data_IF_177110495631
#
_entry.id   IF_177110495631
#
_cell.length_a   1.000
_cell.length_b   1.000
_cell.length_c   1.000
_cell.angle_alpha   90.00
_cell.angle_beta   90.00
_cell.angle_gamma   90.00
#
_symmetry.space_group_name_H-M   'P 1'
#
loop_
_entity.id
_entity.type
_entity.pdbx_description
1 polymer ?
#
# COMPACT_ATOMS: atom_id res chain seq x y z
N UNK A 1 3.56 6.78 -2.23
CA UNK A 1 5.10 7.48 -2.68
C UNK A 1 6.16 6.42 -3.30
N UNK A 2 6.57 6.57 -4.08
CA UNK A 2 7.46 6.03 -4.88
C UNK A 2 9.12 6.60 -4.52
N UNK A 3 10.13 5.36 -4.17
CA UNK A 3 11.15 6.54 -3.87
C UNK A 3 12.11 6.10 -4.49
N UNK A 4 12.57 7.11 -5.29
CA UNK A 4 13.84 7.06 -6.56
C UNK A 4 14.94 7.65 -5.52
N UNK A 5 16.02 6.53 -5.47
CA UNK A 5 17.31 7.29 -5.25
C UNK A 5 18.20 7.46 -6.16
N UNK A 6 18.84 8.77 -6.59
CA UNK A 6 19.99 8.64 -7.18
C UNK A 6 20.87 8.92 -6.95
N UNK A 7 21.68 8.16 -7.62
CA UNK A 7 23.47 8.14 -7.00
C UNK A 7 24.05 9.19 -7.36
N UNK A 8 24.31 10.01 -5.84
CA UNK A 8 25.09 11.02 -5.67
C UNK A 8 26.39 10.87 -6.31
N UNK A 9 26.76 11.71 -7.03
CA UNK A 9 28.42 11.57 -7.53
C UNK A 9 28.86 12.88 -6.78
N UNK A 10 29.78 12.13 -5.93
CA UNK A 10 30.86 12.96 -4.90
C UNK A 10 31.55 14.22 -6.24
N UNK A 11 31.12 15.58 -6.08
CA UNK A 11 31.76 16.45 -6.68
C UNK A 11 32.71 16.67 -5.50
N UNK A 12 34.43 16.89 -6.15
CA UNK A 12 35.51 17.08 -5.40
C UNK A 12 34.83 18.71 -4.87
N UNK A 13 35.39 19.29 -3.32
CA UNK A 13 35.61 20.56 -3.18
C UNK A 13 36.74 21.06 -3.65
N UNK A 14 36.39 22.39 -4.44
CA UNK A 14 37.43 23.20 -4.02
C UNK A 14 37.39 24.60 -3.69
N UNK A 15 37.17 25.19 -2.35
CA UNK A 15 37.05 26.31 -2.00
C UNK A 15 37.44 27.68 -2.59
N UNK A 16 36.88 28.49 -2.05
CA UNK A 16 36.73 29.97 -2.69
C UNK A 16 36.21 30.71 -1.47
N UNK A 17 36.81 31.76 -1.14
CA UNK A 17 36.60 32.75 0.03
C UNK A 17 35.58 34.17 -0.78
N UNK A 18 35.04 34.57 -0.23
CA UNK A 18 34.40 35.89 -0.05
C UNK A 18 33.09 36.40 0.60
N UNK A 19 33.20 36.78 1.44
CA UNK A 19 33.49 37.93 2.46
C UNK A 19 32.14 39.10 2.06
N UNK A 20 31.30 39.35 3.10
CA UNK A 20 30.48 40.06 3.56
C UNK A 20 30.00 41.13 2.63
N UNK A 21 28.55 41.45 2.97
CA UNK A 21 27.85 42.76 3.86
C UNK A 21 26.48 42.47 4.23
N UNK A 22 26.64 43.30 5.49
CA UNK A 22 25.19 43.82 5.75
C UNK A 22 24.81 44.69 5.44
N UNK A 23 23.50 44.91 5.78
CA UNK A 23 22.91 46.18 5.65
C UNK A 23 21.23 46.13 6.57
N UNK A 24 21.44 46.62 7.79
CA UNK A 24 19.91 46.46 8.42
C UNK A 24 18.88 47.75 7.96
N UNK A 25 17.83 47.74 7.54
CA UNK A 25 16.98 48.74 7.71
C UNK A 25 15.54 48.12 8.49
N UNK A 26 15.53 48.78 9.98
CA UNK A 26 14.49 48.92 11.05
C UNK A 26 13.81 49.79 10.02
N UNK A 27 12.30 49.39 10.40
CA UNK A 27 11.24 50.06 10.69
C UNK A 27 10.23 49.33 10.83
N UNK A 28 9.56 50.31 12.42
CA UNK A 28 8.56 49.90 13.09
C UNK A 28 6.77 50.65 12.68
N UNK A 29 5.81 49.92 12.70
CA UNK A 29 4.56 50.77 12.83
C UNK A 29 3.89 49.96 13.96
N UNK A 30 3.17 50.09 14.40
CA UNK A 30 2.59 49.73 15.69
C UNK A 30 0.82 49.54 14.56
N UNK A 31 0.04 48.74 15.44
CA UNK A 31 -1.01 48.84 15.78
C UNK A 31 -2.37 47.85 15.23
N UNK A 32 -3.20 47.36 15.92
CA UNK A 32 -4.36 46.57 15.75
C UNK A 32 -4.53 45.01 16.40
N UNK A 33 -4.89 45.41 17.50
CA UNK A 33 -5.83 44.08 18.53
C UNK A 33 -6.86 43.88 17.24
N UNK A 34 -7.04 43.00 16.96
CA UNK A 34 -8.79 41.76 16.54
C UNK A 34 -8.33 40.59 17.20
N UNK A 35 -9.14 40.47 18.28
CA UNK A 35 -9.52 39.40 18.38
C UNK A 35 -10.43 38.47 17.22
N UNK A 36 -9.94 37.43 16.36
CA UNK A 36 -10.67 36.40 15.60
C UNK A 36 -9.91 35.44 16.21
N UNK A 37 -11.37 34.70 16.94
CA UNK A 37 -11.08 33.49 17.01
C UNK A 37 -11.45 32.50 15.81
N UNK A 38 -10.05 31.35 16.20
CA UNK A 38 -10.29 30.55 14.98
C UNK A 38 -11.38 30.28 14.74
N UNK A 39 -12.76 30.30 14.15
CA UNK A 39 -13.51 29.03 13.17
C UNK A 39 -13.03 27.63 13.16
N UNK A 40 -13.27 27.02 13.64
CA UNK A 40 -12.95 25.33 13.30
C UNK A 40 -13.59 25.27 11.68
N UNK A 41 -12.88 25.57 10.48
CA UNK A 41 -13.40 25.17 9.45
C UNK A 41 -13.32 23.59 9.28
N UNK A 42 -14.64 23.31 9.72
CA UNK A 42 -14.97 21.99 8.83
C UNK A 42 -14.78 21.95 7.97
N UNK A 43 -13.92 21.44 7.51
CA UNK A 43 -13.48 20.99 5.92
C UNK A 43 -14.55 19.90 5.71
N UNK A 44 -15.81 19.99 4.84
CA UNK A 44 -16.47 19.27 4.55
C UNK A 44 -15.78 18.06 3.63
N UNK A 45 -15.68 16.64 3.95
CA UNK A 45 -15.25 16.27 2.94
C UNK A 45 -16.00 16.21 1.19
N UNK A 46 -15.63 17.33 0.44
CA UNK A 46 -16.06 16.76 -0.62
C UNK A 46 -15.21 15.67 -1.60
N UNK A 47 -16.06 14.32 -1.79
CA UNK A 47 -15.32 13.15 -2.09
C UNK A 47 -14.28 13.61 -2.88
N UNK A 48 -13.00 13.46 -2.60
CA UNK A 48 -12.03 12.98 -4.01
C UNK A 48 -12.64 12.45 -5.27
N UNK A 49 -12.63 12.73 -6.23
CA UNK A 49 -12.70 12.44 -7.17
C UNK A 49 -12.20 10.61 -7.66
N UNK A 50 -12.50 10.55 -8.28
CA UNK A 50 -11.51 8.51 -8.19
C UNK A 50 -10.43 9.08 -9.13
N UNK A 51 -10.58 10.06 -10.01
CA UNK A 51 -9.58 10.50 -10.89
C UNK A 51 -8.36 11.01 -9.91
N UNK A 52 -8.59 12.14 -9.24
CA UNK A 52 -7.76 12.55 -8.06
C UNK A 52 -7.03 11.81 -7.12
N UNK A 53 -7.58 10.81 -6.91
CA UNK A 53 -7.23 9.86 -6.05
C UNK A 53 -6.08 8.71 -6.54
N UNK A 54 -5.59 8.84 -8.15
CA UNK A 54 -4.39 8.30 -8.90
C UNK A 54 -3.86 8.98 -9.40
N UNK A 55 -3.69 10.31 -9.04
CA UNK A 55 -2.75 11.15 -9.58
C UNK A 55 -1.36 11.47 -8.59
N UNK A 56 -0.37 11.02 -9.99
CA UNK A 56 0.91 11.47 -8.76
C UNK A 56 1.30 13.06 -8.49
N UNK A 57 0.93 13.58 -7.39
CA UNK A 57 0.36 15.18 -6.80
C UNK A 57 2.29 15.93 -6.53
N UNK A 58 3.60 14.70 -6.23
CA UNK A 58 4.60 15.05 -5.69
C UNK A 58 5.40 15.92 -6.67
N UNK A 59 5.83 17.20 -6.71
CA UNK A 59 6.75 17.60 -7.95
C UNK A 59 8.27 16.84 -8.04
N UNK A 60 8.23 16.27 -6.66
CA UNK A 60 9.97 15.56 -6.49
C UNK A 60 9.25 13.80 -7.38
N UNK A 61 8.33 13.53 -6.89
CA UNK A 61 8.36 12.50 -7.76
C UNK A 61 7.50 12.50 -8.63
N UNK A 62 6.99 13.59 -9.99
CA UNK A 62 7.27 13.22 -10.92
C UNK A 62 8.89 13.63 -11.37
N UNK A 63 9.29 14.52 -10.56
CA UNK A 63 10.83 15.01 -11.78
C UNK A 63 11.73 13.51 -11.71
N UNK A 64 11.93 12.77 -10.20
CA UNK A 64 12.28 11.42 -10.30
C UNK A 64 11.85 10.59 -11.58
N UNK A 65 10.75 10.23 -12.02
CA UNK A 65 10.17 9.67 -12.73
C UNK A 65 10.71 9.98 -14.09
N UNK A 66 10.57 11.69 -14.51
CA UNK A 66 11.66 11.64 -16.28
C UNK A 66 12.93 11.69 -15.47
N UNK A 67 13.53 11.53 -14.62
CA UNK A 67 14.95 11.06 -14.89
C UNK A 67 15.18 9.50 -14.88
N UNK A 68 14.34 9.07 -14.37
CA UNK A 68 14.19 7.40 -14.71
C UNK A 68 14.15 7.32 -16.06
N UNK A 69 13.29 7.85 -16.58
CA UNK A 69 12.79 7.72 -17.92
C UNK A 69 13.82 7.63 -18.92
N UNK A 70 14.36 9.15 -18.67
CA UNK A 70 16.14 9.56 -19.28
C UNK A 70 16.52 8.57 -19.60
N UNK A 71 16.88 7.72 -17.79
CA UNK A 71 18.06 6.78 -18.24
C UNK A 71 17.90 5.21 -18.87
N UNK A 72 16.15 5.29 -18.76
CA UNK A 72 15.74 4.12 -19.74
C UNK A 72 16.69 4.23 -21.37
N UNK A 73 16.03 5.30 -21.73
CA UNK A 73 15.84 5.50 -23.00
C UNK A 73 17.87 5.87 -23.20
N UNK A 74 18.50 6.05 -22.62
CA UNK A 74 20.06 5.39 -22.97
C UNK A 74 20.25 4.38 -23.03
N UNK A 75 19.60 3.10 -22.95
CA UNK A 75 19.84 1.59 -22.88
C UNK A 75 20.06 1.28 -23.99
N UNK A 76 20.67 0.16 -24.32
CA UNK A 76 21.14 -0.03 -25.87
C UNK A 76 20.08 -1.36 -26.17
N UNK A 77 19.54 -1.33 -25.24
CA UNK A 77 18.32 -2.31 -25.77
C UNK A 77 17.15 -2.31 -24.61
N UNK A 78 16.25 -3.46 -24.73
CA UNK A 78 14.94 -4.00 -23.79
C UNK A 78 15.92 -3.67 -22.10
N UNK A 79 15.34 -2.99 -21.01
CA UNK A 79 15.72 -3.28 -19.89
C UNK A 79 15.41 -4.38 -19.20
N UNK A 80 16.85 -4.28 -18.28
CA UNK A 80 17.01 -6.02 -17.54
C UNK A 80 16.32 -5.75 -16.11
N UNK A 81 15.01 -6.22 -16.17
CA UNK A 81 14.43 -5.77 -15.22
C UNK A 81 14.14 -7.12 -14.06
N UNK A 82 14.73 -7.07 -12.89
CA UNK A 82 14.41 -8.06 -11.96
C UNK A 82 13.36 -7.66 -10.49
N UNK A 83 12.37 -7.83 -10.27
CA UNK A 83 10.98 -7.89 -9.53
C UNK A 83 11.02 -8.70 -8.33
N UNK A 84 11.44 -8.30 -6.88
CA UNK A 84 12.10 -8.90 -6.21
C UNK A 84 10.35 -9.97 -5.24
N UNK A 85 9.44 -9.55 -5.42
CA UNK A 85 7.81 -10.12 -5.05
C UNK A 85 6.92 -10.16 -6.19
N UNK A 86 5.96 -11.38 -5.48
CA UNK A 86 5.80 -11.59 -6.33
C UNK A 86 4.20 -10.52 -6.98
N UNK A 87 3.87 -10.06 -6.03
CA UNK A 87 3.06 -8.57 -6.29
C UNK A 87 3.84 -7.71 -7.72
N UNK A 88 4.98 -7.29 -7.52
CA UNK A 88 5.71 -6.44 -8.29
C UNK A 88 5.79 -7.32 -9.89
N UNK A 89 5.89 -8.58 -9.71
CA UNK A 89 6.26 -9.21 -10.89
C UNK A 89 4.67 -9.44 -11.76
N UNK A 90 3.23 -9.44 -10.64
CA UNK A 90 2.14 -9.26 -11.09
C UNK A 90 1.95 -7.94 -12.00
N UNK A 91 2.48 -7.07 -10.82
CA UNK A 91 2.49 -5.52 -11.99
C UNK A 91 3.02 -5.41 -13.41
N UNK A 92 4.52 -6.58 -13.50
CA UNK A 92 5.03 -6.05 -14.42
C UNK A 92 4.44 -6.68 -15.82
N UNK A 93 3.85 -7.93 -15.37
CA UNK A 93 3.29 -8.97 -16.40
C UNK A 93 2.36 -8.17 -17.06
N UNK A 94 1.26 -7.05 -16.07
CA UNK A 94 0.23 -6.14 -16.22
C UNK A 94 0.66 -5.16 -17.35
N UNK A 95 1.77 -4.64 -16.91
CA UNK A 95 2.66 -3.50 -18.31
C UNK A 95 2.97 -4.56 -19.37
N UNK A 96 3.25 -5.31 -19.37
CA UNK A 96 3.78 -5.94 -20.40
C UNK A 96 5.45 -6.04 -20.84
N UNK A 97 6.20 -5.85 -19.38
CA UNK A 97 7.55 -5.79 -19.18
C UNK A 97 8.05 -6.99 -18.87
N UNK A 98 9.20 -7.10 -19.38
CA UNK A 98 9.99 -8.71 -19.27
C UNK A 98 11.12 -8.40 -18.43
N UNK A 99 11.10 -10.39 -17.57
CA UNK A 99 11.81 -9.65 -16.25
C UNK A 99 12.71 -10.94 -16.51
N UNK A 100 14.23 -10.83 -16.42
CA UNK A 100 15.16 -11.40 -16.34
C UNK A 100 15.36 -12.04 -14.86
N UNK A 101 14.77 -11.65 -13.91
CA UNK A 101 14.65 -12.07 -12.13
C UNK A 101 13.41 -11.84 -11.68
N UNK A 102 12.71 -13.28 -10.88
CA UNK A 102 11.92 -13.24 -10.18
C UNK A 102 11.84 -13.89 -9.14
N UNK A 103 10.78 -13.67 -7.99
CA UNK A 103 11.07 -14.18 -6.69
C UNK A 103 10.92 -15.87 -6.51
N UNK A 104 11.35 -16.19 -5.38
CA UNK A 104 10.84 -17.68 -5.32
C UNK A 104 9.87 -17.50 -4.20
N UNK A 105 8.56 -18.16 -4.58
CA UNK A 105 7.15 -17.97 -3.76
C UNK A 105 6.67 -19.25 -3.54
N UNK A 106 6.09 -19.67 -2.34
CA UNK A 106 5.16 -20.85 -2.21
C UNK A 106 3.50 -20.18 -1.80
N UNK A 107 3.64 -19.27 -1.63
CA UNK A 107 2.19 -18.88 -1.34
C UNK A 107 1.35 -18.02 -2.50
N UNK A 108 2.23 -17.32 -3.03
CA UNK A 108 1.63 -16.99 -4.42
C UNK A 108 2.48 -16.87 -5.81
N UNK A 109 1.19 -17.55 -6.95
CA UNK A 109 1.88 -18.07 -8.22
C UNK A 109 2.60 -16.55 -8.87
N UNK A 110 3.72 -16.59 -9.30
CA UNK A 110 4.34 -16.06 -10.04
C UNK A 110 3.66 -16.43 -11.58
N UNK A 111 3.61 -15.07 -12.42
CA UNK A 111 2.70 -14.88 -14.05
C UNK A 111 3.13 -16.11 -14.55
N UNK A 112 2.98 -16.88 -15.57
CA UNK A 112 2.98 -17.88 -16.32
C UNK A 112 4.15 -17.36 -17.48
N UNK A 113 3.91 -16.05 -17.73
CA UNK A 113 5.46 -15.56 -18.59
C UNK A 113 6.43 -15.83 -18.04
N UNK A 114 6.45 -15.74 -16.93
CA UNK A 114 7.97 -15.53 -16.22
C UNK A 114 8.11 -17.12 -15.22
N UNK A 115 7.80 -18.36 -15.61
CA UNK A 115 7.46 -19.34 -15.38
C UNK A 115 9.12 -19.84 -15.66
N UNK A 116 9.75 -19.50 -16.57
CA UNK A 116 11.18 -20.11 -16.94
C UNK A 116 12.34 -18.98 -16.45
N UNK A 117 11.76 -17.81 -16.06
CA UNK A 117 12.92 -16.85 -15.67
C UNK A 117 13.59 -17.05 -14.56
N UNK A 118 14.61 -16.58 -13.97
CA UNK A 118 15.89 -16.97 -12.88
C UNK A 118 15.43 -16.52 -11.71
N UNK A 119 15.08 -17.51 -10.75
CA UNK A 119 14.36 -17.49 -9.28
C UNK A 119 15.92 -16.30 -8.48
N UNK A 120 15.48 -15.50 -8.02
CA UNK A 120 16.04 -14.76 -6.95
C UNK A 120 16.03 -14.40 -5.67
N UNK A 121 15.02 -15.84 -5.16
CA UNK A 121 15.30 -16.23 -3.79
C UNK A 121 13.90 -15.44 -3.22
N UNK A 122 13.99 -15.62 -1.70
CA UNK A 122 12.48 -14.68 -1.04
C UNK A 122 12.49 -13.58 -1.21
N UNK A 123 10.80 -12.59 -1.19
CA UNK A 123 10.90 -11.26 -1.71
C UNK A 123 11.67 -10.31 -0.09
N UNK A 124 11.54 -11.22 1.13
CA UNK A 124 12.51 -9.93 2.45
C UNK A 124 13.91 -10.47 2.03
N UNK A 125 14.08 -11.45 1.25
CA UNK A 125 15.75 -12.02 1.64
C UNK A 125 15.84 -12.62 -0.04
N UNK A 126 16.11 -11.71 -0.83
CA UNK A 126 16.66 -11.79 -2.37
C UNK A 126 18.28 -12.26 -2.28
N UNK A 127 18.37 -13.42 -3.35
CA UNK A 127 19.91 -13.79 -2.98
C UNK A 127 20.50 -12.87 -4.03
N UNK A 128 21.11 -11.98 -3.26
CA UNK A 128 22.21 -10.59 -3.62
C UNK A 128 23.52 -10.98 -5.11
N UNK A 129 23.81 -12.28 -4.99
CA UNK A 129 24.75 -13.21 -6.06
C UNK A 129 23.93 -13.45 -7.30
N UNK A 130 22.75 -14.27 -6.95
CA UNK A 130 22.26 -14.30 -8.32
C UNK A 130 21.71 -13.05 -9.20
N UNK A 131 21.12 -11.91 -8.05
CA UNK A 131 20.56 -11.07 -8.70
C UNK A 131 21.62 -9.60 -9.31
N UNK A 132 22.95 -10.04 -8.91
CA UNK A 132 24.11 -9.31 -9.77
C UNK A 132 24.58 -10.13 -10.95
N UNK A 133 24.72 -11.26 -10.78
CA UNK A 133 24.96 -12.31 -11.75
C UNK A 133 23.91 -11.60 -13.05
N UNK A 134 22.62 -11.56 -13.19
CA UNK A 134 21.70 -11.48 -14.20
C UNK A 134 22.14 -9.59 -14.63
N UNK A 135 23.46 -9.03 -14.20
CA UNK A 135 23.44 -7.78 -14.43
C UNK A 135 21.75 -6.96 -14.66
N UNK A 136 21.13 -6.86 -13.67
CA UNK A 136 19.46 -5.91 -13.96
C UNK A 136 20.03 -4.41 -14.11
N UNK A 137 19.75 -3.60 -15.04
CA UNK A 137 19.73 -2.04 -15.04
C UNK A 137 18.74 -1.69 -14.13
N UNK A 138 17.27 -2.92 -14.18
CA UNK A 138 16.91 -2.05 -12.79
C UNK A 138 16.52 -3.01 -11.81
N UNK A 139 15.68 -3.14 -10.25
CA UNK A 139 15.13 -3.72 -9.17
C UNK A 139 14.23 -2.74 -8.87
N UNK A 140 12.80 -3.78 -9.49
CA UNK A 140 11.76 -3.51 -8.18
C UNK A 140 11.28 -4.20 -7.42
N UNK A 141 11.09 -2.95 -6.43
CA UNK A 141 10.67 -3.93 -4.95
C UNK A 141 9.42 -3.26 -4.30
N UNK A 142 9.18 -4.08 -3.03
CA UNK A 142 7.85 -3.35 -2.97
C UNK A 142 8.47 -2.19 -1.33
N UNK A 143 7.52 -1.51 -1.42
CA UNK A 143 7.99 -0.20 -0.67
C UNK A 143 7.93 -0.71 1.10
N UNK A 144 7.31 -1.54 1.71
CA UNK A 144 7.13 -1.90 2.84
C UNK A 144 8.29 -2.99 2.90
N UNK A 145 9.54 -3.51 1.95
CA UNK A 145 10.68 -3.11 2.28
C UNK A 145 12.00 -2.68 1.93
N UNK A 146 11.94 -1.75 1.94
CA UNK A 146 12.79 -0.29 1.56
C UNK A 146 13.69 -0.40 2.47
N UNK A 147 13.84 -0.18 3.84
CA UNK A 147 14.53 -0.34 4.62
C UNK A 147 15.70 -1.17 5.13
N UNK A 148 15.01 -2.68 4.70
CA UNK A 148 16.05 -3.65 4.41
C UNK A 148 16.58 -4.02 3.27
N UNK A 149 16.19 -3.38 2.00
CA UNK A 149 16.55 -4.23 0.70
C UNK A 149 17.48 -3.00 0.39
N UNK A 150 16.96 -1.65 0.76
CA UNK A 150 17.75 -0.59 -0.13
C UNK A 150 19.23 -0.18 0.42
N UNK A 151 19.84 -0.69 1.42
CA UNK A 151 21.06 -0.81 1.58
C UNK A 151 21.53 -1.97 0.99
N UNK A 152 21.23 -3.23 0.47
CA UNK A 152 21.60 -4.12 -0.37
C UNK A 152 21.60 -3.57 -2.39
N UNK A 153 20.77 -3.30 -1.93
CA UNK A 153 20.58 -2.87 -4.13
C UNK A 153 21.73 -1.31 -3.93
N UNK A 154 21.97 -0.63 -2.89
CA UNK A 154 23.21 0.26 -3.29
C UNK A 154 24.51 -0.34 -3.39
N UNK A 155 25.10 -1.20 -2.98
CA UNK A 155 25.90 -2.39 -3.52
C UNK A 155 26.53 -2.42 -4.58
N UNK A 156 25.31 -2.42 -5.52
CA UNK A 156 25.18 -2.72 -7.21
C UNK A 156 25.52 -1.72 -8.13
N UNK A 157 27.14 -1.69 -8.33
CA UNK A 157 26.82 -0.44 -9.30
C UNK A 157 26.19 -0.56 -10.83
N UNK A 158 26.02 0.44 -11.06
CA UNK A 158 25.31 0.88 -12.43
C UNK A 158 23.65 0.01 -12.16
N UNK A 159 23.00 -0.31 -11.27
CA UNK A 159 22.00 -0.72 -11.50
C UNK A 159 20.87 0.58 -10.66
N UNK A 160 19.58 0.98 -11.49
CA UNK A 160 18.61 1.63 -10.77
C UNK A 160 17.71 0.00 -10.01
N UNK A 161 17.45 1.21 -9.25
CA UNK A 161 15.87 0.41 -7.93
C UNK A 161 15.20 1.54 -7.56
N UNK A 162 13.76 0.68 -7.58
CA UNK A 162 12.50 1.47 -7.29
C UNK A 162 11.44 0.38 -6.36
N UNK A 163 11.22 1.56 -5.31
CA UNK A 163 10.19 1.02 -4.13
C UNK A 163 9.20 1.30 -4.22
N UNK A 164 7.94 0.11 -4.91
CA UNK A 164 6.25 0.49 -5.10
C UNK A 164 5.67 0.38 -4.08
N UNK A 165 4.48 1.36 -4.19
CA UNK A 165 3.88 1.70 -3.23
C UNK A 165 2.39 0.63 -3.01
N UNK A 166 2.79 -0.43 -2.50
CA UNK A 166 1.57 -1.24 -2.43
C UNK A 166 0.96 -1.46 -1.01
N UNK A 167 1.13 -0.22 -0.48
CA UNK A 167 0.24 -0.14 0.76
C UNK A 167 -1.20 -0.01 0.70
N UNK A 168 -1.80 0.76 -0.43
CA UNK A 168 -3.22 0.53 -1.35
C UNK A 168 -3.43 0.29 -2.43
N UNK A 169 -4.70 0.21 -3.12
CA UNK A 169 -5.05 -0.04 -4.25
C UNK A 169 -4.46 1.58 -5.13
N UNK A 170 -4.77 2.76 -4.74
CA UNK A 170 -4.27 3.79 -5.08
C UNK A 170 -2.80 3.66 -5.13
N UNK A 171 -1.90 3.79 -4.36
CA UNK A 171 -0.50 3.28 -4.58
C UNK A 171 0.39 2.64 -5.22
N UNK A 172 -0.66 1.57 -5.15
CA UNK A 172 -0.73 0.65 -6.65
C UNK A 172 -0.22 0.99 -7.93
N UNK A 173 -1.60 1.87 -7.99
CA UNK A 173 -1.65 2.58 -9.33
C UNK A 173 -1.28 3.80 -9.79
N UNK A 174 -0.32 4.59 -8.69
CA UNK A 174 0.26 4.97 -8.76
C UNK A 174 1.72 4.90 -9.55
N UNK A 175 1.51 3.88 -8.66
CA UNK A 175 3.25 2.74 -9.20
C UNK A 175 3.65 2.22 -10.60
N UNK A 176 2.15 1.61 -10.76
CA UNK A 176 2.09 1.16 -12.10
C UNK A 176 2.58 2.78 -12.84
N UNK A 177 1.67 3.96 -13.04
CA UNK A 177 1.59 5.03 -13.75
C UNK A 177 3.12 5.27 -13.64
N UNK A 178 3.87 5.17 -12.53
CA UNK A 178 5.23 5.84 -12.76
C UNK A 178 6.09 4.56 -13.63
N UNK A 179 5.91 3.42 -13.42
CA UNK A 179 6.17 2.34 -14.47
C UNK A 179 5.87 2.49 -15.92
N UNK A 180 4.78 3.01 -15.88
CA UNK A 180 4.45 2.87 -17.63
C UNK A 180 5.39 3.89 -17.81
N UNK A 181 5.59 5.62 -17.43
CA UNK A 181 5.76 6.49 -17.89
C UNK A 181 7.37 6.08 -18.19
N UNK A 182 8.20 5.71 -16.91
CA UNK A 182 9.27 4.83 -17.03
C UNK A 182 9.51 3.89 -18.30
N UNK A 183 9.09 3.30 -18.57
CA UNK A 183 9.07 2.10 -19.23
C UNK A 183 8.24 2.07 -20.52
N UNK A 184 7.58 3.01 -20.74
CA UNK A 184 7.12 3.59 -22.12
C UNK A 184 5.59 2.78 -22.14
N UNK A 185 4.66 2.22 -21.11
CA UNK A 185 4.11 1.57 -21.01
C UNK A 185 2.32 2.36 -20.95
N UNK A 186 1.99 3.67 -21.65
CA UNK A 186 1.30 4.06 -21.52
C UNK A 186 -0.40 3.59 -21.97
N UNK A 187 -0.23 2.58 -22.99
CA UNK A 187 -1.10 2.25 -23.25
C UNK A 187 -1.86 1.03 -22.49
N UNK A 188 -1.18 0.51 -21.85
CA UNK A 188 -1.36 -0.70 -20.46
C UNK A 188 -2.15 0.11 -19.54
N UNK A 189 -0.95 1.52 -18.92
CA UNK A 189 -1.34 2.16 -17.68
C UNK A 189 -2.99 2.23 -17.91
N UNK A 190 -3.43 3.07 -18.95
CA UNK A 190 -4.78 3.95 -19.16
C UNK A 190 -5.68 3.14 -19.47
N UNK A 191 -5.49 1.65 -19.99
CA UNK A 191 -6.20 0.63 -19.63
C UNK A 191 -6.72 -0.15 -18.54
N UNK A 192 -5.53 -0.54 -17.76
CA UNK A 192 -5.62 -0.28 -16.16
C UNK A 192 -6.64 0.46 -15.40
N UNK A 193 -6.39 1.86 -15.42
CA UNK A 193 -6.64 2.84 -14.79
C UNK A 193 -8.34 3.10 -14.93
N UNK A 194 -8.51 2.88 -16.42
CA UNK A 194 -10.07 2.95 -16.26
C UNK A 194 -10.72 2.15 -16.11
N UNK A 195 -10.19 0.84 -16.15
CA UNK A 195 -10.90 -0.08 -15.67
C UNK A 195 -11.21 0.12 -14.28
N UNK A 196 -10.19 0.55 -13.49
CA UNK A 196 -10.54 0.62 -11.80
C UNK A 196 -11.57 1.74 -11.81
N UNK A 197 -11.28 2.97 -12.16
CA UNK A 197 -11.92 4.17 -12.13
C UNK A 197 -13.60 3.67 -12.43
N UNK A 198 -13.83 3.08 -13.71
CA UNK A 198 -15.45 2.65 -14.37
C UNK A 198 -16.00 1.90 -12.95
N UNK A 199 -15.02 0.84 -12.51
CA UNK A 199 -15.77 -0.20 -11.34
C UNK A 199 -15.71 0.66 -10.01
N UNK A 200 -15.05 1.37 -9.58
CA UNK A 200 -15.05 2.15 -7.99
C UNK A 200 -16.18 3.50 -8.24
N UNK A 201 -16.09 3.68 -9.57
CA UNK A 201 -17.69 5.01 -9.49
C UNK A 201 -18.30 4.32 -9.45
N UNK A 202 -18.63 2.97 -10.25
CA UNK A 202 -20.25 1.94 -9.76
C UNK A 202 -20.21 1.73 -8.43
N UNK A 203 -19.08 1.37 -7.60
CA UNK A 203 -18.73 0.55 -6.51
C UNK A 203 -19.70 1.62 -5.46
N UNK A 204 -19.02 3.13 -5.46
CA UNK A 204 -19.32 4.00 -4.63
C UNK A 204 -20.82 4.88 -4.71
N UNK A 205 -21.05 4.66 -5.73
CA UNK A 205 -22.27 4.77 -6.65
C UNK A 205 -23.66 4.25 -5.74
N UNK A 206 -23.43 2.64 -6.02
CA UNK A 206 -24.41 1.91 -4.90
C UNK A 206 -24.19 1.59 -3.96
N UNK A 207 -23.04 2.28 -3.12
CA UNK A 207 -23.12 2.12 -1.49
C UNK A 207 -22.95 3.66 -0.65
N UNK A 208 -23.28 5.02 -2.04
CA UNK A 208 -23.37 5.90 -1.63
C UNK A 208 -24.29 6.26 -0.22
N UNK A 209 -25.18 5.42 0.27
CA UNK A 209 -26.17 5.56 1.06
C UNK A 209 -26.34 4.30 2.49
N UNK A 210 -24.88 3.98 2.96
CA UNK A 210 -25.00 2.45 3.32
C UNK A 210 -24.34 3.36 4.56
N UNK A 211 -24.48 2.79 5.98
CA UNK A 211 -23.80 2.86 6.93
C UNK A 211 -22.58 2.88 6.80
N UNK A 212 -21.89 3.29 7.30
CA UNK A 212 -20.48 3.33 7.81
C UNK A 212 -19.71 2.29 8.84
N UNK A 213 -19.97 1.32 9.00
CA UNK A 213 -19.34 0.45 10.22
C UNK A 213 -17.27 0.84 10.68
N UNK A 214 -17.75 1.01 12.05
CA UNK A 214 -16.19 0.88 12.37
C UNK A 214 -15.71 -0.31 12.41
N UNK A 215 -14.54 -0.65 11.76
CA UNK A 215 -13.94 -1.98 11.83
C UNK A 215 -12.39 -1.74 12.04
N UNK A 216 -12.61 -3.50 13.13
CA UNK A 216 -10.92 -3.59 13.74
C UNK A 216 -10.43 -4.70 12.38
N UNK A 217 -9.33 -4.15 12.14
CA UNK A 217 -8.73 -5.38 11.15
C UNK A 217 -7.54 -5.43 11.92
N UNK A 218 -7.39 -7.47 12.26
CA UNK A 218 -6.72 -8.59 13.00
C UNK A 218 -6.13 -8.77 11.69
N UNK A 219 -4.22 -8.98 11.48
CA UNK A 219 -3.46 -9.23 10.55
C UNK A 219 -3.07 -10.46 11.10
N UNK A 220 -3.57 -11.99 11.20
CA UNK A 220 -2.46 -13.23 11.37
C UNK A 220 -1.56 -13.27 10.80
N UNK A 221 -0.76 -13.70 11.98
CA UNK A 221 0.82 -14.63 11.64
C UNK A 221 0.72 -16.02 12.36
N UNK A 222 1.89 -16.97 11.95
CA UNK A 222 1.92 -18.47 12.66
C UNK A 222 2.16 -18.21 13.94
N UNK A 223 1.04 -18.52 15.11
CA UNK A 223 1.82 -18.07 16.66
C UNK A 223 1.05 -16.42 17.29
N UNK A 224 1.35 -16.07 16.21
CA UNK A 224 0.63 -14.18 16.67
C UNK A 224 -0.63 -13.66 15.94
N UNK A 225 -0.71 -12.45 16.13
CA UNK A 225 -1.42 -11.64 15.61
C UNK A 225 -1.20 -9.86 15.67
N UNK A 226 -1.35 -8.86 14.75
CA UNK A 226 -1.09 -7.51 14.86
C UNK A 226 -2.21 -6.76 14.49
N UNK A 227 -2.85 -5.76 14.76
CA UNK A 227 -3.27 -4.85 14.14
C UNK A 227 -3.05 -4.21 12.87
N UNK A 228 -3.88 -4.34 11.81
CA UNK A 228 -3.48 -3.40 10.66
C UNK A 228 -4.39 -2.48 10.87
N UNK A 229 -3.52 -1.64 10.29
CA UNK A 229 -4.15 0.37 10.66
C UNK A 229 -4.97 0.54 8.74
N UNK A 230 -5.37 1.77 8.95
CA UNK A 230 -5.75 2.12 7.66
C UNK A 230 -5.17 2.36 6.86
N UNK A 231 -3.04 2.17 6.95
CA UNK A 231 -1.77 2.22 6.48
C UNK A 231 -1.66 1.41 5.75
N UNK A 232 -2.04 -0.02 6.30
CA UNK A 232 -2.20 -1.20 5.83
C UNK A 232 -2.60 -1.39 4.64
N UNK A 233 -2.42 -2.02 3.68
CA UNK A 233 -3.31 -2.77 2.57
C UNK A 233 -4.66 -3.19 2.41
N UNK A 234 -4.62 -4.30 3.77
CA UNK A 234 -5.91 -4.49 4.21
C UNK A 234 -6.97 -3.46 4.72
N UNK A 235 -6.38 -2.11 5.77
CA UNK A 235 -7.10 -1.34 6.17
C UNK A 235 -7.39 -0.43 5.16
N UNK A 236 -6.94 0.04 3.78
CA UNK A 236 -7.01 1.26 3.12
C UNK A 236 -8.19 0.18 1.69
N UNK A 237 -8.44 -1.48 1.71
CA UNK A 237 -9.49 -1.81 1.47
C UNK A 237 -10.51 -1.50 2.01
N UNK A 238 -10.31 -1.82 3.92
CA UNK A 238 -11.44 -1.29 4.71
C UNK A 238 -11.79 -0.09 4.13
N UNK A 239 -11.45 1.14 3.79
CA UNK A 239 -11.68 2.34 3.58
C UNK A 239 -12.74 2.56 2.30
N UNK A 240 -11.76 1.98 1.64
CA UNK A 240 -12.34 1.88 -0.28
C UNK A 240 -13.82 1.13 -0.40
N UNK A 241 -14.06 0.38 1.06
CA UNK A 241 -14.99 -0.32 0.91
C UNK A 241 -16.03 0.28 1.54
N UNK A 242 -16.03 1.78 2.37
CA UNK A 242 -16.81 2.54 2.98
C UNK A 242 -16.77 2.43 4.64
N UNK A 243 -15.80 1.24 5.10
CA UNK A 243 -15.95 0.99 6.23
C UNK A 243 -14.74 2.15 7.03
N UNK A 244 -14.59 2.15 8.16
CA UNK A 244 -13.99 3.46 9.02
C UNK A 244 -13.16 2.15 9.95
N UNK A 245 -11.70 2.16 9.73
CA UNK A 245 -10.69 1.57 10.40
C UNK A 245 -10.78 2.04 11.87
N UNK A 246 -10.65 1.36 12.76
CA UNK A 246 -11.09 2.00 14.29
C UNK A 246 -8.98 2.78 14.68
N UNK A 247 -8.60 2.16 13.81
CA UNK A 247 -6.82 2.20 14.05
C UNK A 247 -6.37 3.37 12.75
N UNK A 248 -6.63 4.84 12.78
CA UNK A 248 -6.38 5.84 12.65
C UNK A 248 -5.32 6.90 12.49
N UNK A 249 -5.05 7.57 11.81
CA UNK A 249 -4.11 8.70 12.38
C UNK A 249 -2.88 8.28 12.88
N UNK A 250 -2.35 7.59 12.33
CA UNK A 250 -0.96 6.48 11.99
C UNK A 250 -0.04 6.61 11.14
N UNK A 251 1.14 6.64 11.77
CA UNK A 251 2.20 6.33 10.49
C UNK A 251 2.45 5.12 9.87
N UNK A 252 2.10 4.24 11.44
CA UNK A 252 2.51 2.66 11.02
C UNK A 252 1.38 2.03 10.40
N UNK A 253 1.90 0.63 9.51
CA UNK A 253 1.12 -0.02 9.03
C UNK A 253 -0.01 -0.95 9.76
N UNK A 254 1.42 -1.89 10.54
CA UNK A 254 0.65 -2.72 11.74
C UNK A 254 1.04 -1.85 13.12
N UNK A 255 0.27 -2.27 14.29
CA UNK A 255 0.40 -1.84 15.70
C UNK A 255 0.30 -2.97 16.35
N UNK A 256 1.19 -3.69 17.65
CA UNK A 256 0.94 -3.87 18.86
C UNK A 256 -0.62 -4.14 19.83
N UNK A 257 -0.55 -5.70 19.32
CA UNK A 257 -2.29 -5.61 20.19
C UNK A 257 -2.22 -5.15 21.83
N UNK A 258 -2.96 -4.27 21.96
CA UNK A 258 -3.51 -3.91 23.01
C UNK A 258 -5.18 -4.47 23.28
N UNK A 259 -5.75 -5.27 23.77
CA UNK A 259 -7.22 -5.51 23.78
C UNK A 259 -7.85 -4.80 24.65
N UNK A 260 -7.52 -4.29 25.90
CA UNK A 260 -8.45 -3.23 26.08
C UNK A 260 -8.30 -1.78 25.55
N UNK A 261 -7.34 -1.32 24.58
CA UNK A 261 -7.64 -0.15 23.56
C UNK A 261 -8.45 -0.35 22.56
N UNK A 262 -8.60 -2.23 21.70
CA UNK A 262 -9.08 -2.02 21.07
C UNK A 262 -10.72 -2.41 20.94
N UNK A 263 -10.95 -2.71 22.85
CA UNK A 263 -12.38 -2.59 23.36
C UNK A 263 -12.54 -1.52 23.43
N UNK A 264 -11.88 -0.56 23.34
CA UNK A 264 -12.88 1.05 24.16
C UNK A 264 -12.59 1.71 22.31
N UNK A 265 -12.29 1.36 21.62
CA UNK A 265 -12.70 1.58 20.15
C UNK A 265 -13.88 1.10 19.60
N UNK A 266 -14.42 0.07 20.54
CA UNK A 266 -16.04 -0.46 20.01
C UNK A 266 -16.02 -0.46 18.86
N UNK A 267 -15.40 -1.45 17.66
CA UNK A 267 -15.81 -1.94 16.37
C UNK A 267 -17.22 -2.56 16.57
N UNK A 268 -17.70 -2.05 15.03
CA UNK A 268 -18.75 -2.75 14.97
C UNK A 268 -18.83 -4.00 14.20
N UNK A 269 -17.61 -4.35 13.50
CA UNK A 269 -17.07 -5.48 12.55
C UNK A 269 -15.42 -5.68 13.34
N UNK A 270 -15.36 -7.16 13.42
CA UNK A 270 -13.94 -7.50 13.20
C UNK A 270 -13.64 -8.48 12.35
N UNK A 271 -12.35 -7.55 11.33
CA UNK A 271 -11.87 -8.93 10.19
C UNK A 271 -10.78 -9.52 10.47
N UNK A 272 -10.22 -10.50 10.17
CA UNK A 272 -9.24 -11.40 10.47
C UNK A 272 -9.00 -11.87 9.18
N UNK A 273 -7.52 -11.28 8.50
CA UNK A 273 -6.63 -11.65 7.89
C UNK A 273 -5.66 -12.61 8.01
N UNK A 274 -4.99 -13.60 7.35
CA UNK A 274 -4.07 -14.24 6.99
C UNK A 274 -2.78 -13.83 6.50
N UNK A 275 -1.60 -13.57 7.18
CA UNK A 275 -0.72 -13.03 6.13
C UNK A 275 0.41 -14.14 5.43
N UNK A 276 0.48 -15.37 6.11
CA UNK A 276 0.74 -16.88 5.38
C UNK A 276 0.42 -18.00 6.37
N UNK A 277 0.14 -19.04 5.81
CA UNK A 277 -0.18 -19.85 6.30
C UNK A 277 -1.57 -20.34 6.86
N UNK A 278 -2.77 -19.50 6.13
CA UNK A 278 -4.27 -19.11 6.16
C UNK A 278 -4.88 -20.22 7.10
N UNK A 279 -4.80 -21.66 7.02
CA UNK A 279 -5.82 -23.01 7.58
C UNK A 279 -4.94 -22.61 9.58
N UNK A 280 -4.01 -22.47 9.35
CA UNK A 280 -3.47 -22.72 10.64
C UNK A 280 -3.60 -20.65 11.22
N UNK A 281 -3.30 -20.10 10.65
CA UNK A 281 -4.13 -18.73 11.36
C UNK A 281 -5.34 -18.47 11.72
N UNK A 282 -6.28 -19.00 10.99
CA UNK A 282 -7.58 -19.03 11.22
C UNK A 282 -7.90 -19.94 12.09
N UNK A 283 -7.47 -21.03 12.50
CA UNK A 283 -7.21 -22.18 13.47
C UNK A 283 -6.98 -21.38 14.63
N UNK A 284 -5.37 -21.05 14.78
CA UNK A 284 -5.12 -19.88 15.77
C UNK A 284 -6.02 -18.46 16.49
N UNK A 285 -6.70 -18.08 15.42
CA UNK A 285 -7.77 -16.98 15.75
C UNK A 285 -9.18 -17.57 16.16
N UNK A 286 -9.56 -18.60 15.80
CA UNK A 286 -10.79 -19.52 16.84
C UNK A 286 -10.38 -19.64 17.74
N UNK A 287 -9.22 -20.53 18.47
CA UNK A 287 -8.76 -20.66 19.81
C UNK A 287 -8.59 -19.45 20.40
N UNK A 288 -8.42 -18.42 19.91
CA UNK A 288 -7.92 -17.47 20.37
C UNK A 288 -9.41 -16.73 21.17
N UNK A 289 -10.19 -16.52 20.07
CA UNK A 289 -11.90 -15.99 20.65
C UNK A 289 -12.77 -17.14 21.05
N UNK A 290 -12.04 -18.28 21.09
CA UNK A 290 -13.28 -19.23 22.07
C UNK A 290 -12.63 -19.06 23.43
N UNK A 291 -11.19 -19.13 23.96
CA UNK A 291 -10.18 -19.08 25.50
C UNK A 291 -10.49 -17.78 25.83
N UNK A 292 -10.10 -17.09 25.22
CA UNK A 292 -9.64 -15.79 25.93
C UNK A 292 -11.10 -14.83 26.31
N UNK A 293 -11.17 -14.82 27.28
CA UNK A 293 -12.81 -14.75 27.40
C UNK A 293 -12.67 -12.48 27.45
N UNK A 294 -11.93 -11.76 26.70
CA UNK A 294 -11.78 -10.49 26.32
C UNK A 294 -12.49 -10.30 24.65
N UNK A 295 -12.72 -11.30 24.25
CA UNK A 295 -13.01 -11.08 22.81
C UNK A 295 -14.95 -11.10 23.33
N UNK A 296 -15.39 -11.82 24.40
CA UNK A 296 -16.84 -11.80 24.61
C UNK A 296 -17.38 -10.49 24.87
N UNK A 297 -16.38 -9.37 25.14
CA UNK A 297 -16.94 -8.25 25.37
C UNK A 297 -17.24 -7.30 24.54
N UNK A 298 -16.80 -7.79 23.42
CA UNK A 298 -16.85 -7.27 21.85
C UNK A 298 -18.64 -7.20 21.38
N UNK A 299 -18.73 -6.19 21.37
CA UNK A 299 -20.00 -6.05 20.33
C UNK A 299 -20.34 -6.68 19.25
N UNK A 300 -19.49 -6.98 18.43
CA UNK A 300 -19.15 -7.20 17.08
C UNK A 300 -18.81 -8.71 17.36
N UNK A 301 -18.67 -9.28 18.27
CA UNK A 301 -18.61 -11.01 18.94
C UNK A 301 -19.83 -11.24 18.96
N UNK A 302 -20.24 -10.28 19.89
CA UNK A 302 -21.56 -10.83 20.69
C UNK A 302 -22.73 -10.57 19.50
N UNK A 303 -22.66 -9.77 18.15
CA UNK A 303 -23.40 -9.86 17.19
C UNK A 303 -22.88 -10.83 16.22
N UNK A 304 -21.88 -11.75 16.61
CA UNK A 304 -21.69 -12.60 15.16
C UNK A 304 -21.34 -11.81 13.99
N UNK A 305 -20.40 -10.80 13.72
CA UNK A 305 -19.83 -9.56 13.08
C UNK A 305 -18.01 -9.78 13.26
N UNK A 306 -17.96 -11.44 12.86
CA UNK A 306 -16.39 -11.34 12.89
C UNK A 306 -16.22 -12.45 11.52
N UNK A 307 -15.75 -11.58 10.92
CA UNK A 307 -15.17 -12.30 9.43
C UNK A 307 -14.01 -12.72 9.38
N UNK A 308 -13.66 -13.96 8.52
CA UNK A 308 -12.33 -14.00 8.14
C UNK A 308 -12.16 -13.74 6.90
N UNK A 309 -10.98 -13.32 6.23
CA UNK A 309 -10.97 -12.62 4.75
C UNK A 309 -10.00 -13.39 4.09
N UNK A 310 -10.35 -13.60 2.80
CA UNK A 310 -10.34 -14.75 1.91
C UNK A 310 -8.54 -14.34 1.48
N UNK A 311 -7.78 -15.01 2.12
CA UNK A 311 -6.11 -15.22 1.95
C UNK A 311 -5.81 -14.46 0.60
N UNK A 312 -6.17 -15.20 -0.67
CA UNK A 312 -5.79 -14.43 -1.93
C UNK A 312 -6.28 -13.11 -1.88
N UNK A 313 -7.19 -12.17 -1.28
CA UNK A 313 -7.25 -10.73 -2.00
C UNK A 313 -6.51 -9.96 -0.87
N UNK A 314 -6.53 -10.27 0.76
CA UNK A 314 -6.31 -9.69 1.58
C UNK A 314 -5.08 -10.00 1.64
N UNK A 315 -3.44 -10.15 1.18
CA UNK A 315 -2.60 -10.22 1.89
C UNK A 315 -1.65 -8.87 2.58
N UNK A 316 -0.56 -9.05 2.12
CA UNK A 316 0.23 -8.06 2.40
C UNK A 316 0.67 -6.70 2.01
N UNK A 317 0.40 -7.14 0.37
CA UNK A 317 0.36 -6.29 -1.24
C UNK A 317 -0.15 -5.81 -1.28
N UNK A 318 -0.82 -4.77 -1.79
CA UNK A 318 -2.18 -4.43 -2.68
C UNK A 318 -1.60 -5.26 -4.45
N UNK A 319 -2.77 -5.83 -4.94
CA UNK A 319 -2.60 -6.88 -6.08
C UNK A 319 -4.31 -6.26 -6.61
N UNK A 320 -4.29 -7.23 -8.21
CA UNK A 320 -5.33 -6.58 -9.04
C UNK A 320 -6.52 -7.69 -8.93
N UNK A 321 -6.71 -8.65 -7.09
CA UNK A 321 -8.08 -9.28 -7.08
C UNK A 321 -8.66 -8.09 -6.23
N UNK A 322 -8.41 -6.72 -6.20
CA UNK A 322 -9.00 -5.68 -5.17
C UNK A 322 -10.54 -5.37 -5.53
N UNK A 323 -10.90 -5.58 -6.76
CA UNK A 323 -12.37 -6.17 -7.10
C UNK A 323 -13.16 -7.35 -6.41
N UNK A 324 -12.49 -8.54 -6.01
CA UNK A 324 -13.30 -9.43 -5.28
C UNK A 324 -13.29 -9.54 -3.85
N UNK A 325 -11.83 -8.63 -3.25
CA UNK A 325 -11.43 -7.77 -2.19
C UNK A 325 -12.71 -7.44 -1.64
N UNK A 326 -13.21 -6.33 -2.01
CA UNK A 326 -14.85 -4.84 -2.10
C UNK A 326 -15.95 -5.86 -2.31
N UNK A 327 -15.60 -6.43 -3.10
CA UNK A 327 -17.12 -7.53 -3.15
C UNK A 327 -17.24 -8.14 -1.99
N UNK A 328 -16.26 -8.64 -1.00
CA UNK A 328 -16.37 -9.58 -0.53
C UNK A 328 -16.53 -8.82 1.08
N UNK A 329 -16.06 -7.38 0.97
CA UNK A 329 -15.92 -6.69 1.91
C UNK A 329 -17.77 -5.97 2.46
N UNK A 330 -18.15 -5.76 0.98
CA UNK A 330 -19.53 -5.07 1.02
C UNK A 330 -20.59 -6.04 1.52
N UNK A 331 -20.47 -7.98 1.41
CA UNK A 331 -21.11 -8.48 2.22
C UNK A 331 -20.97 -8.33 3.42
N UNK A 332 -20.17 -8.35 4.04
CA UNK A 332 -19.37 -8.29 5.66
C UNK A 332 -20.30 -6.99 6.25
N UNK A 333 -19.86 -6.02 5.80
CA UNK A 333 -20.53 -5.14 5.71
C UNK A 333 -21.86 -4.60 5.93
N UNK A 334 -22.88 -4.88 4.72
CA UNK A 334 -24.26 -4.51 4.32
C UNK A 334 -24.91 -5.37 4.37
N UNK A 335 -24.43 -6.88 3.90
CA UNK A 335 -25.33 -8.13 3.81
C UNK A 335 -25.77 -8.84 4.34
N UNK A 336 -24.59 -9.25 5.89
CA UNK A 336 -24.82 -9.99 6.62
C UNK A 336 -25.88 -9.40 8.10
N UNK A 337 -26.39 -8.30 8.18
CA UNK A 337 -27.35 -7.28 9.20
C UNK A 337 -29.07 -8.08 8.48
N UNK A 338 -29.22 -9.18 8.16
CA UNK A 338 -30.46 -9.62 8.19
C UNK A 338 -30.72 -10.64 9.08
N UNK A 339 -29.60 -11.67 10.26
CA UNK A 339 -29.44 -12.60 11.03
C UNK A 339 -30.33 -11.89 12.25
N UNK A 340 -30.92 -10.35 12.30
CA UNK A 340 -31.44 -10.16 13.21
C UNK A 340 -33.06 -9.52 13.86
N UNK A 341 -33.78 -9.91 12.54
CA UNK A 341 -35.18 -10.05 12.13
C UNK A 341 -35.97 -11.08 12.21
N UNK A 342 -35.61 -12.93 12.61
CA UNK A 342 -36.29 -13.71 12.78
C UNK A 342 -36.37 -14.20 13.63
N UNK A 343 -36.63 -13.09 15.13
CA UNK A 343 -37.62 -14.64 15.91
C UNK A 343 -38.54 -13.20 16.64
N UNK A 344 -39.56 -13.82 15.95
CA UNK A 344 -40.76 -13.45 16.61
C UNK A 344 -41.89 -13.34 15.91
N UNK A 345 -42.05 -14.65 16.12
CA UNK A 345 -43.66 -15.30 16.98
C UNK A 345 -43.08 -16.86 17.47
#
# INVERSE_FOLDING_TARGET
MMRFTTMKTKLRKYPSIFLILLLAISSCFLTGCVNQHPKDSKKSSQGESVETMLEITDPKEKQAVLNAKAKVKTLSGNPRIVATSPAVADICDKLDLDLVGVPKSSVSKIPSRYKKVKKVGLAMSPDMEIVSSLNPDWILAPSSLETDLKPKFEELKNTEYAFLNLRSVQGMYRSVQELGEIFGKQQEVEKMTKEFTTFYKSYTKRNKNKKHPKVLVLMGLPGSYVIATENSYVGSLVKLAGGENVYQNTDQEFLTVNTEDMKKKEPDIIVRAAHALPDQVTKMFNEDFETNDIWKHFEAVKNKRVYDLTYEYFGMSANFKYKKALSELEKDFYQNTKGTQEVKE
#
